data_IF_518191802860
#
_entry.id   IF_518191802860
#
_cell.length_a   1.000
_cell.length_b   1.000
_cell.length_c   1.000
_cell.angle_alpha   90.00
_cell.angle_beta   90.00
_cell.angle_gamma   90.00
#
_symmetry.space_group_name_H-M   'P 1'
#
loop_
_entity.id
_entity.type
_entity.pdbx_description
1 polymer ?
#
# COMPACT_ATOMS: atom_id res chain seq x y z
N UNK A 1 22.37 65.79 -12.24
CA UNK A 1 22.77 63.93 -12.22
C UNK A 1 23.44 64.20 -10.76
N UNK A 2 22.95 63.60 -9.52
CA UNK A 2 23.35 63.29 -8.62
C UNK A 2 23.57 61.60 -8.33
N UNK A 3 24.97 61.44 -8.45
CA UNK A 3 25.06 59.82 -8.63
C UNK A 3 25.33 60.14 -7.15
N UNK A 4 24.97 59.04 -6.02
CA UNK A 4 25.48 59.07 -4.57
C UNK A 4 26.94 57.85 -4.91
N UNK A 5 27.56 58.08 -4.38
CA UNK A 5 29.06 57.33 -4.32
C UNK A 5 29.19 56.32 -3.30
N UNK A 6 28.42 56.40 -2.68
CA UNK A 6 28.58 55.84 -1.18
C UNK A 6 27.62 54.62 -1.26
N UNK A 7 28.29 53.09 -1.71
CA UNK A 7 26.94 52.11 -1.12
C UNK A 7 27.48 51.70 0.06
N UNK A 8 25.97 51.83 0.72
CA UNK A 8 25.92 51.26 2.54
C UNK A 8 26.69 50.05 2.80
N UNK A 9 27.80 49.21 3.15
CA UNK A 9 28.42 48.28 3.64
C UNK A 9 26.42 47.33 4.26
N UNK A 10 26.55 45.63 3.96
CA UNK A 10 25.42 45.53 4.27
C UNK A 10 25.80 44.82 5.45
N UNK A 11 24.82 45.12 6.81
CA UNK A 11 25.01 45.00 8.16
C UNK A 11 24.78 43.45 8.03
N UNK A 12 25.82 42.92 9.12
CA UNK A 12 25.27 41.70 9.20
C UNK A 12 23.96 41.47 9.74
N UNK A 13 23.54 39.84 9.43
CA UNK A 13 22.36 39.77 10.13
C UNK A 13 22.56 39.54 11.60
N UNK A 14 21.33 40.62 12.24
CA UNK A 14 21.16 40.31 14.18
C UNK A 14 21.17 39.29 14.31
N UNK A 15 21.99 38.73 15.52
CA UNK A 15 22.09 36.95 15.99
C UNK A 15 21.14 36.82 16.02
N UNK A 16 20.46 35.21 15.55
CA UNK A 16 19.25 34.61 15.90
C UNK A 16 19.07 34.70 17.44
N UNK A 17 18.14 35.41 18.01
CA UNK A 17 17.84 34.99 19.21
C UNK A 17 17.67 33.29 19.60
N UNK A 18 18.85 32.61 20.27
CA UNK A 18 18.67 31.71 21.19
C UNK A 18 17.98 31.05 22.17
N UNK A 19 16.66 31.39 21.79
CA UNK A 19 15.84 30.64 23.34
C UNK A 19 15.34 29.19 22.89
N UNK A 20 16.27 28.70 23.22
CA UNK A 20 16.15 27.24 23.72
C UNK A 20 15.33 26.81 24.11
N UNK A 21 14.06 27.13 24.64
CA UNK A 21 13.20 26.60 24.76
C UNK A 21 11.36 27.89 24.68
N UNK A 22 11.11 27.48 23.13
CA UNK A 22 10.07 28.11 22.76
C UNK A 22 8.91 27.79 23.69
N UNK A 23 7.76 28.08 23.87
CA UNK A 23 6.19 27.41 24.36
C UNK A 23 5.83 26.27 23.34
N UNK A 24 6.63 26.09 22.08
CA UNK A 24 6.03 24.89 21.03
C UNK A 24 6.75 24.35 20.98
N UNK A 25 8.11 24.31 21.40
CA UNK A 25 8.93 23.08 21.93
C UNK A 25 8.57 22.40 23.39
N UNK A 26 8.66 23.22 24.08
CA UNK A 26 7.89 22.57 25.19
C UNK A 26 7.06 22.11 24.83
N UNK A 27 5.42 22.28 24.37
CA UNK A 27 4.44 21.61 23.93
C UNK A 27 4.55 20.45 23.35
N UNK A 28 5.78 20.29 22.10
CA UNK A 28 6.18 19.15 21.73
C UNK A 28 7.24 18.31 22.45
N UNK A 29 8.02 18.60 23.42
CA UNK A 29 9.07 17.66 23.94
C UNK A 29 7.83 17.15 25.02
N UNK A 30 6.39 17.91 25.91
CA UNK A 30 5.79 17.19 26.30
C UNK A 30 4.68 16.14 25.54
N UNK A 31 4.54 16.69 24.81
CA UNK A 31 3.44 15.66 23.51
C UNK A 31 4.30 14.18 23.54
N UNK A 32 5.51 14.34 22.66
CA UNK A 32 6.70 13.61 23.44
C UNK A 32 6.78 12.86 24.12
N UNK A 33 6.99 13.11 25.21
CA UNK A 33 7.21 12.53 26.30
C UNK A 33 5.93 11.59 27.35
N UNK A 34 4.30 12.03 26.84
CA UNK A 34 3.41 11.45 26.86
C UNK A 34 3.36 10.07 26.11
N UNK A 35 3.84 10.59 24.63
CA UNK A 35 3.86 9.35 23.93
C UNK A 35 4.87 8.62 24.72
N UNK A 36 6.08 8.73 24.48
CA UNK A 36 6.56 7.46 25.79
C UNK A 36 6.98 7.04 26.88
N UNK A 37 6.08 7.74 27.12
CA UNK A 37 5.26 7.11 28.46
C UNK A 37 4.25 6.31 28.46
N UNK A 38 3.17 6.55 26.91
CA UNK A 38 1.82 5.22 26.89
C UNK A 38 2.79 4.57 26.18
N UNK A 39 4.40 4.39 25.64
CA UNK A 39 4.67 3.27 25.16
C UNK A 39 5.08 2.39 26.22
N UNK A 40 5.52 3.22 26.81
CA UNK A 40 6.60 1.88 28.55
C UNK A 40 5.22 1.22 29.20
N UNK A 41 4.12 2.16 29.50
CA UNK A 41 3.07 1.91 30.38
C UNK A 41 2.36 0.68 29.64
N UNK A 42 2.15 0.87 28.07
CA UNK A 42 1.73 -0.39 26.84
C UNK A 42 2.95 -1.25 27.40
N UNK A 43 3.79 -1.49 26.92
CA UNK A 43 5.18 -1.98 27.08
C UNK A 43 5.18 -3.41 29.07
N UNK A 44 4.99 -2.09 29.55
CA UNK A 44 4.84 -2.91 30.79
C UNK A 44 3.40 -3.60 31.07
N UNK A 45 2.22 -3.08 30.89
CA UNK A 45 1.29 -3.90 31.00
C UNK A 45 1.29 -5.45 29.96
N UNK A 46 1.66 -5.02 28.97
CA UNK A 46 1.88 -6.52 27.97
C UNK A 46 2.96 -7.62 28.58
N UNK A 47 3.96 -6.86 29.14
CA UNK A 47 5.01 -7.85 30.10
C UNK A 47 3.73 -8.81 31.16
N UNK A 48 3.13 -8.13 31.85
CA UNK A 48 2.42 -8.21 33.45
C UNK A 48 1.43 -9.52 32.31
N UNK A 49 0.82 -8.95 31.74
CA UNK A 49 -0.47 -9.84 31.47
C UNK A 49 0.25 -11.32 30.64
N UNK A 50 1.28 -11.38 30.12
CA UNK A 50 1.91 -12.35 29.35
C UNK A 50 1.51 -14.02 30.26
N UNK A 51 0.43 -15.04 28.90
CA UNK A 51 0.02 -16.43 29.44
C UNK A 51 0.83 -17.30 28.30
N UNK A 52 1.27 -17.70 29.20
CA UNK A 52 2.08 -18.74 28.12
C UNK A 52 1.33 -19.97 27.40
N UNK A 53 -0.06 -20.68 28.29
CA UNK A 53 -0.77 -21.16 27.71
C UNK A 53 -1.85 -20.59 26.74
N UNK A 54 -1.97 -19.31 26.59
CA UNK A 54 -2.74 -18.95 25.68
C UNK A 54 -1.37 -18.73 24.40
N UNK A 55 -0.49 -18.41 24.49
CA UNK A 55 0.38 -18.40 23.12
C UNK A 55 0.68 -19.45 22.47
N UNK A 56 0.63 -21.09 23.54
CA UNK A 56 0.80 -22.13 22.95
C UNK A 56 -0.65 -22.67 22.10
N UNK A 57 -1.60 -22.28 22.73
CA UNK A 57 -3.24 -22.73 22.02
C UNK A 57 -3.29 -21.40 20.95
N UNK A 58 -3.04 -20.77 21.03
CA UNK A 58 -3.73 -19.50 19.70
C UNK A 58 -2.10 -19.16 18.66
N UNK A 59 -0.95 -19.24 19.06
CA UNK A 59 0.15 -19.48 18.60
C UNK A 59 0.10 -19.55 17.38
N UNK A 60 -0.09 -20.95 16.87
CA UNK A 60 -0.08 -21.80 15.60
C UNK A 60 -1.19 -20.90 14.97
N UNK A 61 -2.70 -20.70 15.48
CA UNK A 61 -3.51 -20.38 14.65
C UNK A 61 -3.20 -18.64 14.19
N UNK A 62 -2.51 -18.01 14.96
CA UNK A 62 -2.12 -17.09 14.21
C UNK A 62 -1.00 -16.79 12.83
N UNK A 63 -0.56 -18.33 12.82
CA UNK A 63 0.78 -18.70 11.80
C UNK A 63 -0.10 -18.92 10.88
N UNK A 64 -1.14 -19.93 10.51
CA UNK A 64 -1.83 -20.06 9.96
C UNK A 64 -2.72 -19.10 9.22
N UNK A 65 -3.22 -17.80 10.15
CA UNK A 65 -3.93 -16.36 9.82
C UNK A 65 -3.05 -16.14 9.01
N UNK A 66 -1.89 -15.68 9.32
CA UNK A 66 -0.65 -15.20 8.98
C UNK A 66 -0.44 -15.68 7.17
N UNK A 67 -0.08 -16.89 7.53
CA UNK A 67 -0.23 -17.63 6.13
C UNK A 67 -1.14 -17.66 4.90
N UNK A 68 -2.66 -17.82 5.33
CA UNK A 68 -3.97 -17.12 4.66
C UNK A 68 -3.46 -15.71 4.20
N UNK A 69 -3.33 -14.96 4.87
CA UNK A 69 -3.11 -13.27 4.86
C UNK A 69 -2.35 -13.55 3.58
N UNK A 70 -1.31 -13.57 3.74
CA UNK A 70 0.18 -13.84 3.27
C UNK A 70 -0.46 -14.04 1.35
N UNK A 71 -1.06 -15.19 1.49
CA UNK A 71 -1.61 -15.91 0.34
C UNK A 71 -2.71 -15.14 -0.78
N UNK A 72 -3.11 -14.64 0.23
CA UNK A 72 -4.29 -13.81 -0.19
C UNK A 72 -3.60 -12.61 -1.08
N UNK A 73 -2.94 -12.06 -0.26
CA UNK A 73 -2.69 -10.96 -0.89
C UNK A 73 -1.75 -11.17 -1.92
N UNK A 74 -0.60 -12.05 -1.98
CA UNK A 74 0.15 -12.56 -3.00
C UNK A 74 -0.42 -12.76 -4.16
N UNK A 75 -1.54 -13.89 -3.99
CA UNK A 75 -2.21 -13.70 -5.22
C UNK A 75 -3.04 -12.46 -6.10
N UNK A 76 -3.65 -11.43 -5.06
CA UNK A 76 -4.05 -10.39 -5.54
C UNK A 76 -3.25 -9.40 -6.23
N UNK A 77 -2.04 -9.39 -5.64
CA UNK A 77 -1.31 -8.50 -6.40
C UNK A 77 -0.60 -8.80 -7.42
N UNK A 78 -0.34 -10.38 -7.32
CA UNK A 78 0.11 -11.09 -9.07
C UNK A 78 -0.73 -10.95 -10.28
N UNK A 79 -2.59 -11.58 -10.00
CA UNK A 79 -3.35 -10.95 -10.44
C UNK A 79 -3.78 -9.28 -11.13
N UNK A 80 -3.53 -8.77 -10.14
CA UNK A 80 -4.13 -7.22 -10.05
C UNK A 80 -2.67 -6.65 -10.93
N UNK A 81 -1.58 -7.26 -11.00
CA UNK A 81 -0.33 -6.90 -11.64
C UNK A 81 -0.77 -7.36 -13.31
N UNK A 82 -0.91 -8.22 -13.40
CA UNK A 82 -1.32 -8.51 -14.70
C UNK A 82 -2.78 -7.89 -15.46
N UNK A 83 -3.45 -7.31 -14.34
CA UNK A 83 -4.85 -6.60 -15.07
C UNK A 83 -4.36 -5.06 -15.03
N UNK A 84 -3.09 -4.77 -14.09
CA UNK A 84 -3.34 -3.59 -14.43
C UNK A 84 -2.08 -2.85 -15.77
N UNK A 85 -1.56 -3.63 -16.40
CA UNK A 85 -0.90 -3.54 -17.39
C UNK A 85 -2.00 -3.42 -18.57
N UNK A 86 -2.94 -4.43 -19.17
CA UNK A 86 -3.87 -3.77 -20.17
C UNK A 86 -4.60 -2.17 -19.57
N UNK A 87 -4.91 -2.16 -17.90
CA UNK A 87 -5.42 -0.76 -17.71
C UNK A 87 -4.73 0.06 -17.95
N UNK A 88 -3.48 0.15 -17.50
CA UNK A 88 -2.67 1.51 -17.68
C UNK A 88 -2.10 1.98 -19.57
N UNK A 89 -1.91 0.67 -20.27
CA UNK A 89 -2.00 1.40 -21.72
C UNK A 89 -3.60 1.60 -22.44
N UNK A 90 -4.88 0.80 -21.64
CA UNK A 90 -5.84 1.76 -22.01
C UNK A 90 -6.01 3.54 -21.87
N UNK A 91 -5.91 3.57 -20.71
CA UNK A 91 -5.43 4.81 -19.66
C UNK A 91 -4.81 5.74 -20.87
N UNK A 92 -3.54 5.32 -21.22
CA UNK A 92 -2.96 6.00 -22.25
C UNK A 92 -2.85 5.64 -23.77
N UNK A 93 -4.28 5.49 -23.58
CA UNK A 93 -4.63 5.14 -25.29
C UNK A 93 -5.14 6.71 -26.15
N UNK A 94 -4.82 6.83 -27.30
CA UNK A 94 -5.32 7.73 -27.94
C UNK A 94 -6.79 7.70 -28.34
N UNK A 95 -7.35 6.42 -27.99
CA UNK A 95 -8.99 5.82 -28.27
C UNK A 95 -9.63 6.15 -27.51
N UNK A 96 -10.69 7.37 -27.12
CA UNK A 96 -11.83 7.78 -26.22
C UNK A 96 -12.31 6.94 -25.73
N UNK A 97 -12.99 6.36 -26.27
CA UNK A 97 -13.39 4.49 -25.81
C UNK A 97 -12.61 3.99 -24.71
N UNK A 98 -11.68 3.40 -25.20
CA UNK A 98 -10.55 2.60 -24.31
C UNK A 98 -10.20 3.22 -22.83
N UNK A 99 -10.01 4.74 -23.27
CA UNK A 99 -9.26 5.56 -22.22
C UNK A 99 -10.43 5.87 -21.29
N UNK A 100 -11.81 6.22 -21.91
CA UNK A 100 -12.93 6.35 -21.19
C UNK A 100 -13.23 5.37 -20.28
N UNK A 101 -13.17 3.66 -20.45
CA UNK A 101 -13.88 2.83 -19.59
C UNK A 101 -12.57 2.84 -19.37
N UNK A 102 -11.38 2.59 -18.91
CA UNK A 102 -10.09 2.58 -18.30
C UNK A 102 -10.11 3.08 -17.08
N UNK A 103 -10.49 5.04 -17.60
CA UNK A 103 -10.85 6.11 -16.41
C UNK A 103 -11.34 5.25 -15.92
N UNK A 104 -13.20 5.09 -16.19
CA UNK A 104 -14.00 4.87 -15.06
C UNK A 104 -13.75 3.63 -14.79
N UNK A 105 -12.97 2.67 -14.56
CA UNK A 105 -12.62 1.57 -13.81
C UNK A 105 -11.44 1.65 -12.81
N UNK A 106 -10.65 2.81 -12.92
CA UNK A 106 -9.54 2.98 -11.95
C UNK A 106 -10.15 4.01 -11.15
N UNK A 107 -10.91 4.75 -11.68
CA UNK A 107 -12.08 5.70 -10.66
C UNK A 107 -12.40 5.34 -9.85
N UNK A 108 -13.60 4.14 -10.47
CA UNK A 108 -14.21 3.59 -9.40
C UNK A 108 -13.51 2.78 -8.18
N UNK A 109 -12.28 1.94 -8.60
CA UNK A 109 -11.79 1.24 -8.04
C UNK A 109 -10.73 1.90 -6.54
N UNK A 110 -10.66 3.02 -7.25
CA UNK A 110 -9.59 4.13 -6.53
C UNK A 110 -10.33 4.79 -5.68
N UNK A 111 -11.52 4.92 -6.35
CA UNK A 111 -12.23 6.23 -5.44
C UNK A 111 -13.25 5.73 -4.58
N UNK A 112 -13.27 3.82 -4.05
CA UNK A 112 -14.61 3.39 -3.51
C UNK A 112 -13.85 2.57 -2.04
N UNK A 113 -13.98 2.93 -1.16
CA UNK A 113 -13.60 1.65 0.22
C UNK A 113 -13.38 0.21 -0.04
N UNK A 114 -12.45 -0.29 -0.16
CA UNK A 114 -12.06 -1.87 -0.37
C UNK A 114 -12.83 -2.50 0.47
N UNK A 115 -13.74 -2.06 1.51
CA UNK A 115 -14.67 -2.81 2.29
C UNK A 115 -16.08 -2.84 1.72
N UNK A 116 -16.31 -1.50 0.62
CA UNK A 116 -17.67 -1.50 0.08
C UNK A 116 -17.61 -2.60 -0.69
N UNK A 117 -16.18 -2.39 -1.68
CA UNK A 117 -15.84 -3.64 -2.87
C UNK A 117 -16.27 -5.08 -1.92
N UNK A 118 -15.37 -5.33 -1.08
CA UNK A 118 -15.51 -6.74 -1.02
C UNK A 118 -17.17 -6.87 -0.05
N UNK A 119 -17.85 -6.26 0.70
CA UNK A 119 -19.20 -6.49 0.83
C UNK A 119 -20.10 -6.30 -0.70
N UNK A 120 -19.84 -5.53 -1.85
CA UNK A 120 -20.74 -5.47 -3.09
C UNK A 120 -20.09 -7.15 -3.50
N UNK A 121 -18.99 -7.70 -3.44
CA UNK A 121 -18.69 -8.37 -3.89
C UNK A 121 -19.17 -10.09 -3.46
N UNK A 122 -19.25 -9.92 -2.46
CA UNK A 122 -19.75 -11.22 -1.07
C UNK A 122 -21.08 -10.95 -1.30
N UNK A 123 -21.62 -10.05 -0.39
CA UNK A 123 -23.32 -9.66 0.07
C UNK A 123 -23.70 -9.52 -1.36
N UNK A 124 -23.67 -8.48 -2.28
CA UNK A 124 -24.04 -7.97 -3.23
C UNK A 124 -24.79 -9.42 -4.91
N UNK A 125 -23.57 -9.82 -4.80
CA UNK A 125 -23.52 -10.75 -5.97
C UNK A 125 -24.52 -12.31 -4.95
N UNK A 126 -24.29 -12.02 -3.98
CA UNK A 126 -24.65 -13.21 -3.19
C UNK A 126 -26.24 -13.69 -3.13
N UNK A 127 -26.84 -11.85 -3.36
CA UNK A 127 -28.41 -11.57 -3.19
C UNK A 127 -29.15 -12.54 -4.63
N UNK A 128 -28.19 -12.51 -5.78
CA UNK A 128 -28.30 -13.05 -7.29
C UNK A 128 -28.10 -14.49 -7.09
N UNK A 129 -28.00 -15.40 -6.23
CA UNK A 129 -27.51 -16.43 -5.99
C UNK A 129 -28.08 -17.65 -7.28
N UNK A 130 -29.64 -17.50 -7.48
CA UNK A 130 -30.13 -18.08 -8.93
C UNK A 130 -29.93 -18.19 -10.01
N UNK A 131 -29.51 -16.56 -10.23
CA UNK A 131 -28.65 -16.55 -11.37
C UNK A 131 -27.60 -16.94 -11.48
N UNK A 132 -26.47 -16.73 -10.68
CA UNK A 132 -25.14 -17.68 -10.33
C UNK A 132 -25.15 -19.11 -10.31
N UNK A 133 -26.49 -19.14 -10.07
CA UNK A 133 -26.33 -21.10 -9.91
C UNK A 133 -26.45 -21.30 -11.24
N UNK A 134 -27.83 -20.93 -11.89
CA UNK A 134 -27.71 -20.61 -13.43
C UNK A 134 -26.74 -20.94 -14.23
N UNK A 135 -25.49 -20.16 -13.72
CA UNK A 135 -24.26 -19.67 -14.79
C UNK A 135 -23.66 -20.58 -14.55
N UNK A 136 -23.81 -21.93 -12.93
CA UNK A 136 -22.23 -22.42 -12.76
C UNK A 136 -21.19 -21.92 -11.97
N UNK A 137 -21.60 -20.51 -11.58
CA UNK A 137 -20.72 -19.51 -10.63
C UNK A 137 -20.51 -19.50 -9.63
N UNK A 138 -21.95 -19.95 -9.01
CA UNK A 138 -22.52 -20.35 -7.86
C UNK A 138 -20.87 -20.63 -6.50
N UNK A 139 -20.56 -21.48 -7.18
CA UNK A 139 -19.39 -22.31 -6.41
C UNK A 139 -18.51 -20.97 -5.81
N UNK A 140 -17.67 -20.54 -7.09
CA UNK A 140 -17.17 -19.31 -6.73
C UNK A 140 -17.45 -18.09 -5.66
N UNK A 141 -18.82 -17.81 -5.57
CA UNK A 141 -19.62 -16.57 -5.24
C UNK A 141 -19.58 -17.07 -3.43
N UNK A 142 -19.93 -18.28 -3.47
CA UNK A 142 -20.29 -18.90 -2.35
C UNK A 142 -19.02 -19.31 -0.96
N UNK A 143 -17.83 -19.27 -1.82
CA UNK A 143 -16.52 -18.72 -1.04
C UNK A 143 -16.34 -17.46 -0.73
N UNK A 144 -15.81 -17.24 0.35
CA UNK A 144 -15.52 -15.69 1.18
C UNK A 144 -14.22 -15.84 0.66
N UNK A 145 -13.52 -16.75 0.46
CA UNK A 145 -12.10 -16.06 0.21
C UNK A 145 -12.05 -15.75 -1.52
N UNK A 146 -12.53 -16.44 -1.99
CA UNK A 146 -12.93 -16.32 -3.72
C UNK A 146 -13.43 -15.09 -3.99
N UNK A 147 -14.19 -14.51 -2.77
CA UNK A 147 -15.15 -13.49 -2.90
C UNK A 147 -14.14 -11.76 -2.68
N UNK A 148 -13.28 -12.04 -1.63
CA UNK A 148 -11.90 -11.71 -1.19
C UNK A 148 -11.20 -11.04 -2.30
N UNK A 149 -10.61 -12.21 -2.61
CA UNK A 149 -9.31 -12.92 -3.89
C UNK A 149 -9.87 -11.61 -5.12
N UNK A 150 -11.09 -12.14 -5.90
CA UNK A 150 -11.43 -11.19 -6.49
C UNK A 150 -11.51 -9.83 -5.94
N UNK A 151 -12.32 -9.00 -5.05
CA UNK A 151 -12.15 -7.68 -4.58
C UNK A 151 -11.10 -7.25 -4.59
N UNK A 152 -10.15 -8.02 -4.30
CA UNK A 152 -8.64 -7.40 -3.95
C UNK A 152 -7.42 -7.13 -5.03
N UNK A 153 -8.36 -8.28 -6.14
CA UNK A 153 -7.39 -8.28 -7.21
C UNK A 153 -7.62 -7.27 -8.20
N UNK A 154 -9.23 -6.73 -8.09
CA UNK A 154 -9.70 -5.48 -8.65
C UNK A 154 -9.37 -4.21 -8.45
N UNK A 155 -8.95 -3.89 -6.48
CA UNK A 155 -8.69 -3.06 -6.33
C UNK A 155 -7.72 -2.67 -6.37
N UNK A 156 -6.15 -3.79 -6.37
CA UNK A 156 -5.20 -3.03 -6.76
C UNK A 156 -4.61 -3.45 -7.83
N UNK A 157 -5.33 -3.71 -9.15
CA UNK A 157 -5.14 -3.64 -10.73
C UNK A 157 -5.36 -2.40 -10.56
N UNK A 158 -6.28 -1.23 -9.96
CA UNK A 158 -6.40 -0.40 -10.60
C UNK A 158 -5.76 0.86 -9.83
N UNK A 159 -4.98 0.65 -8.88
CA UNK A 159 -3.63 1.09 -7.80
C UNK A 159 -2.28 1.16 -8.97
N UNK A 160 -2.19 -0.22 -9.28
CA UNK A 160 -1.35 -0.57 -10.09
C UNK A 160 -0.89 0.15 -11.56
N UNK A 161 -2.25 -0.05 -11.84
CA UNK A 161 -2.43 0.61 -13.07
C UNK A 161 -1.89 2.04 -13.22
N UNK A 162 -2.29 2.52 -11.91
CA UNK A 162 -1.95 4.49 -12.51
C UNK A 162 -0.88 4.10 -11.70
N UNK A 163 -0.15 3.68 -10.68
CA UNK A 163 1.16 3.52 -10.71
C UNK A 163 1.95 3.28 -11.63
N UNK A 164 1.93 2.51 -12.58
CA UNK A 164 2.64 2.03 -14.00
C UNK A 164 2.35 3.55 -14.50
N UNK A 165 0.98 3.72 -14.89
CA UNK A 165 0.78 5.06 -16.08
C UNK A 165 1.58 6.30 -15.57
N UNK A 166 1.47 6.58 -13.98
CA UNK A 166 2.34 7.86 -13.90
C UNK A 166 4.22 7.79 -13.47
N UNK A 167 4.32 6.38 -13.27
CA UNK A 167 5.74 5.96 -13.76
C UNK A 167 6.33 6.20 -15.24
N UNK A 168 5.35 5.93 -16.33
CA UNK A 168 5.52 5.84 -17.80
C UNK A 168 5.66 7.44 -18.15
N UNK A 169 4.67 8.29 -17.23
CA UNK A 169 4.79 9.70 -17.93
C UNK A 169 5.92 10.38 -16.97
N UNK A 170 6.18 9.75 -15.65
CA UNK A 170 7.76 10.72 -15.27
C UNK A 170 8.71 10.82 -15.90
N UNK A 171 9.05 9.69 -16.90
CA UNK A 171 9.96 9.69 -17.99
C UNK A 171 10.41 10.61 -19.03
N UNK A 172 11.45 11.59 -18.85
CA UNK A 172 11.26 13.27 -19.46
C UNK A 172 11.22 13.06 -20.96
N UNK A 173 10.53 14.02 -21.70
CA UNK A 173 10.34 14.21 -22.40
C UNK A 173 11.91 14.01 -23.61
N UNK A 174 12.51 14.42 -22.86
CA UNK A 174 14.41 14.22 -23.79
C UNK A 174 14.59 12.94 -24.19
N UNK A 175 13.86 11.88 -23.95
CA UNK A 175 14.38 10.47 -23.76
C UNK A 175 13.48 10.27 -24.53
N UNK A 176 12.11 10.75 -24.77
CA UNK A 176 11.56 10.98 -26.24
C UNK A 176 12.18 11.08 -27.65
N UNK A 177 12.60 12.16 -27.31
CA UNK A 177 13.19 13.27 -28.73
C UNK A 177 14.40 12.82 -28.66
N UNK A 178 15.11 12.43 -27.83
CA UNK A 178 16.72 11.59 -28.40
C UNK A 178 16.30 10.39 -28.89
N UNK A 179 15.47 9.59 -28.51
CA UNK A 179 15.29 8.42 -29.20
C UNK A 179 14.79 8.75 -30.57
N UNK A 180 13.61 9.51 -30.92
CA UNK A 180 13.37 10.16 -32.45
C UNK A 180 14.29 10.74 -32.92
N UNK A 181 15.44 11.37 -32.25
CA UNK A 181 16.26 11.95 -33.44
C UNK A 181 17.90 10.77 -33.65
N UNK A 182 17.51 9.88 -33.33
CA UNK A 182 18.65 8.79 -33.24
C UNK A 182 17.78 7.60 -34.55
N UNK A 183 16.22 7.91 -34.68
CA UNK A 183 15.26 7.00 -36.07
C UNK A 183 14.82 5.48 -34.94
N UNK A 184 14.85 5.53 -34.01
CA UNK A 184 14.11 4.65 -33.26
C UNK A 184 13.04 4.50 -33.41
N UNK A 185 12.08 3.53 -33.43
CA UNK A 185 10.40 3.30 -34.05
C UNK A 185 9.89 3.19 -32.43
N UNK A 186 8.88 3.83 -32.25
CA UNK A 186 8.30 4.20 -30.89
C UNK A 186 7.85 2.88 -30.01
N UNK A 187 7.97 1.83 -30.64
CA UNK A 187 8.01 0.54 -29.95
C UNK A 187 9.74 0.06 -29.37
N UNK A 188 10.74 0.55 -30.19
CA UNK A 188 11.98 0.53 -29.91
C UNK A 188 12.08 1.06 -28.29
N UNK A 189 11.60 2.60 -28.87
CA UNK A 189 11.62 3.97 -27.71
C UNK A 189 10.99 3.19 -26.45
N UNK A 190 9.92 2.88 -26.63
CA UNK A 190 9.36 2.48 -25.03
C UNK A 190 9.91 1.32 -24.40
N UNK A 191 9.96 0.28 -25.54
CA UNK A 191 10.91 -0.99 -24.38
C UNK A 191 12.05 -1.13 -24.03
N UNK A 192 13.01 -0.48 -24.92
CA UNK A 192 13.98 -0.46 -24.32
C UNK A 192 14.63 1.28 -23.92
N UNK A 193 14.05 1.91 -23.36
CA UNK A 193 14.26 3.35 -22.95
C UNK A 193 13.62 3.71 -21.75
N UNK A 194 12.09 3.88 -22.44
CA UNK A 194 11.32 4.66 -21.75
C UNK A 194 10.74 3.37 -20.21
N UNK A 195 10.38 2.07 -20.71
CA UNK A 195 10.13 1.28 -19.58
C UNK A 195 10.10 0.38 -18.68
N UNK A 196 12.32 0.45 -18.86
CA UNK A 196 12.93 -0.22 -18.05
C UNK A 196 13.23 1.15 -17.14
N UNK A 197 13.10 2.45 -17.18
CA UNK A 197 12.93 3.61 -16.75
C UNK A 197 12.08 3.45 -15.72
N UNK A 198 11.13 3.47 -16.33
CA UNK A 198 9.19 4.05 -15.79
C UNK A 198 9.56 2.47 -14.51
N UNK A 199 9.72 1.23 -14.78
CA UNK A 199 10.05 0.15 -13.83
C UNK A 199 10.76 0.69 -12.22
N UNK A 200 11.75 1.33 -12.80
CA UNK A 200 12.52 1.60 -11.12
C UNK A 200 12.08 2.83 -10.90
N UNK A 201 11.16 3.51 -11.75
CA UNK A 201 10.45 4.72 -10.72
C UNK A 201 8.71 4.28 -9.98
N UNK A 202 8.64 3.06 -10.27
CA UNK A 202 7.30 2.45 -10.16
C UNK A 202 7.76 1.32 -8.69
N UNK A 203 8.72 1.24 -8.46
CA UNK A 203 9.63 0.54 -7.81
C UNK A 203 8.86 0.61 -6.13
N UNK A 204 8.97 1.95 -6.00
CA UNK A 204 8.38 2.58 -4.53
C UNK A 204 7.75 2.70 -4.04
N UNK A 205 6.16 3.18 -5.13
CA UNK A 205 4.89 2.96 -5.15
C UNK A 205 4.54 1.56 -4.94
N UNK A 206 4.81 0.69 -5.68
CA UNK A 206 4.75 -0.94 -5.60
C UNK A 206 4.82 -1.23 -4.40
N UNK A 207 5.98 -1.05 -3.80
CA UNK A 207 6.45 -1.60 -2.33
C UNK A 207 5.37 -0.65 -1.34
N UNK A 208 4.93 0.59 -1.62
CA UNK A 208 3.67 0.96 -1.17
C UNK A 208 2.49 0.22 -1.30
N UNK A 209 1.87 -0.30 -2.04
CA UNK A 209 0.72 -0.70 -2.63
C UNK A 209 0.96 -2.24 -1.76
N UNK A 210 2.14 -2.73 -1.74
CA UNK A 210 1.96 -4.33 -1.43
C UNK A 210 2.01 -4.08 0.37
N UNK A 211 2.30 -3.57 0.88
CA UNK A 211 2.19 -2.73 2.22
C UNK A 211 0.65 -2.22 2.45
N UNK A 212 0.06 -1.47 2.15
CA UNK A 212 -1.07 -0.97 2.11
C UNK A 212 -2.05 -2.09 2.25
N UNK A 213 -2.14 -2.97 1.33
CA UNK A 213 -2.78 -4.30 1.12
C UNK A 213 -2.59 -5.31 1.95
N UNK A 214 -1.45 -5.75 2.48
CA UNK A 214 -1.18 -6.68 3.81
C UNK A 214 -2.26 -5.95 4.91
N UNK A 215 -1.83 -4.85 5.04
CA UNK A 215 -2.29 -3.85 5.96
C UNK A 215 -3.98 -4.11 6.08
N UNK A 216 -4.04 -4.09 5.19
CA UNK A 216 -5.72 -3.65 4.04
C UNK A 216 -6.48 -5.37 4.20
N UNK A 217 -5.64 -6.13 4.58
CA UNK A 217 -6.42 -8.06 4.53
C UNK A 217 -6.86 -7.97 5.17
N UNK A 218 -6.78 -7.07 6.79
CA UNK A 218 -7.32 -7.45 8.09
C UNK A 218 -8.89 -7.14 7.95
N UNK A 219 -9.64 -6.70 7.12
CA UNK A 219 -10.83 -6.64 6.67
C UNK A 219 -11.73 -7.24 6.16
N UNK A 220 -10.65 -8.43 5.75
CA UNK A 220 -11.54 -9.92 5.46
C UNK A 220 -12.03 -10.70 6.43
N UNK A 221 -11.52 -10.43 7.89
CA UNK A 221 -11.73 -11.13 8.97
C UNK A 221 -13.69 -11.24 9.22
N UNK A 222 -14.21 -9.75 8.03
CA UNK A 222 -15.48 -9.30 8.37
C UNK A 222 -16.65 -10.36 7.87
N UNK A 223 -15.98 -10.86 6.65
CA UNK A 223 -16.64 -11.79 5.67
C UNK A 223 -15.81 -13.26 6.04
N UNK A 224 -16.10 -13.42 6.90
CA UNK A 224 -15.46 -15.28 7.83
C UNK A 224 -14.64 -15.89 7.20
N UNK A 225 -13.63 -15.31 6.39
CA UNK A 225 -12.33 -15.16 6.14
C UNK A 225 -11.34 -15.27 7.57
N UNK A 226 -10.82 -16.41 8.09
CA UNK A 226 -9.79 -16.63 9.01
C UNK A 226 -8.79 -16.18 8.32
N UNK A 227 -8.24 -14.96 8.48
CA UNK A 227 -6.93 -14.37 8.12
C UNK A 227 -6.23 -14.03 9.36
N UNK A 228 -4.92 -13.25 9.25
CA UNK A 228 -4.58 -13.07 10.58
C UNK A 228 -5.45 -12.61 12.02
N UNK A 229 -6.14 -11.34 11.07
CA UNK A 229 -7.12 -10.84 11.93
C UNK A 229 -8.69 -11.81 12.11
N UNK A 230 -8.94 -12.53 11.13
CA UNK A 230 -9.88 -13.83 11.73
C UNK A 230 -9.22 -14.43 12.66
N UNK A 231 -8.40 -14.93 12.65
CA UNK A 231 -8.30 -15.79 14.05
C UNK A 231 -7.96 -14.91 15.26
N UNK A 232 -7.56 -13.89 15.18
CA UNK A 232 -7.78 -12.96 16.14
C UNK A 232 -8.81 -12.72 16.53
N UNK A 233 -10.12 -12.29 15.88
CA UNK A 233 -11.46 -12.23 16.07
C UNK A 233 -11.71 -13.39 16.59
N UNK A 234 -11.65 -14.64 16.44
CA UNK A 234 -11.51 -15.73 17.26
C UNK A 234 -11.45 -15.74 18.28
N UNK A 235 -10.00 -16.03 18.25
CA UNK A 235 -9.63 -15.76 19.87
C UNK A 235 -10.04 -15.00 20.82
N UNK A 236 -10.03 -13.91 20.42
CA UNK A 236 -10.76 -12.78 21.54
C UNK A 236 -12.26 -13.21 21.47
N UNK A 237 -13.23 -13.87 20.72
CA UNK A 237 -14.27 -14.43 21.00
C UNK A 237 -14.94 -15.53 21.90
N UNK A 238 -13.57 -16.13 22.29
CA UNK A 238 -13.64 -17.17 23.50
C UNK A 238 -12.99 -16.76 24.42
N UNK A 239 -11.99 -15.84 24.63
CA UNK A 239 -11.26 -15.58 25.89
C UNK A 239 -11.74 -13.94 26.07
N UNK A 240 -12.18 -13.07 25.57
CA UNK A 240 -12.30 -11.55 25.94
C UNK A 240 -11.37 -10.84 26.32
N UNK A 241 -10.25 -11.76 25.79
CA UNK A 241 -8.72 -11.32 26.06
C UNK A 241 -8.41 -10.12 25.05
N UNK A 242 -8.30 -9.01 25.54
CA UNK A 242 -7.89 -7.92 24.17
C UNK A 242 -5.96 -7.67 24.30
N UNK A 243 -5.61 -8.77 24.87
CA UNK A 243 -3.99 -8.78 24.55
C UNK A 243 -4.10 -9.86 22.80
N UNK A 244 -5.07 -10.79 22.34
CA UNK A 244 -5.23 -11.10 21.23
C UNK A 244 -4.67 -10.31 20.18
N UNK A 245 -5.44 -9.07 20.24
CA UNK A 245 -5.30 -7.81 19.61
C UNK A 245 -3.88 -7.41 19.57
N UNK A 246 -3.33 -7.27 20.44
CA UNK A 246 -1.42 -7.03 20.51
C UNK A 246 -0.95 -7.97 19.80
N UNK A 247 -1.15 -9.12 20.23
CA UNK A 247 -0.18 -9.91 19.30
C UNK A 247 -0.33 -9.87 18.19
N UNK A 248 -1.84 -9.43 17.14
CA UNK A 248 -1.96 -9.53 15.90
C UNK A 248 -1.37 -8.58 15.26
N UNK A 249 -1.67 -6.77 16.21
CA UNK A 249 -0.44 -6.18 15.88
C UNK A 249 1.26 -6.47 16.15
N UNK A 250 1.50 -7.06 16.47
CA UNK A 250 3.19 -6.73 16.50
C UNK A 250 3.30 -8.41 15.08
N UNK A 251 2.26 -9.04 14.96
CA UNK A 251 2.82 -10.06 13.99
C UNK A 251 2.52 -9.08 12.56
N UNK A 252 1.73 -7.92 12.38
CA UNK A 252 1.48 -6.87 11.71
C UNK A 252 2.49 -6.09 11.53
N UNK A 253 2.76 -6.04 12.40
CA UNK A 253 4.46 -4.66 12.71
C UNK A 253 5.66 -5.55 11.84
N UNK A 254 5.94 -7.10 12.31
CA UNK A 254 6.57 -7.38 12.03
C UNK A 254 6.80 -7.91 10.61
N UNK A 255 5.78 -7.85 10.07
CA UNK A 255 5.91 -8.48 8.67
C UNK A 255 5.79 -7.70 7.93
N UNK A 256 5.23 -5.89 8.40
CA UNK A 256 5.13 -5.32 7.48
C UNK A 256 6.99 -4.47 7.33
N UNK A 257 7.63 -4.50 8.89
CA UNK A 257 8.68 -3.99 8.64
C UNK A 257 9.96 -5.06 8.42
N UNK A 258 9.93 -6.14 8.11
CA UNK A 258 10.09 -7.11 7.30
C UNK A 258 10.10 -7.00 5.79
N UNK A 259 8.83 -6.88 5.21
CA UNK A 259 8.27 -6.43 3.81
C UNK A 259 8.87 -5.12 3.56
N UNK A 260 9.28 -3.82 4.77
CA UNK A 260 9.77 -2.60 4.16
C UNK A 260 11.29 -2.71 3.95
N UNK A 261 12.02 -3.80 4.77
CA UNK A 261 13.16 -4.17 4.81
C UNK A 261 13.88 -4.35 3.54
N UNK A 262 13.19 -5.49 3.45
CA UNK A 262 13.42 -6.25 1.92
C UNK A 262 13.14 -5.35 0.84
N UNK A 263 11.77 -4.96 0.88
CA UNK A 263 11.90 -3.90 -0.56
C UNK A 263 12.92 -2.72 -0.25
N UNK A 264 13.30 -1.88 0.48
CA UNK A 264 14.24 -0.88 0.59
C UNK A 264 15.69 -1.52 -0.21
N UNK A 265 15.96 -2.93 0.65
CA UNK A 265 17.20 -3.72 -0.31
C UNK A 265 17.37 -3.46 -1.36
N UNK A 266 16.26 -4.28 -1.82
CA UNK A 266 15.69 -4.18 -3.52
C UNK A 266 16.01 -3.10 -4.11
N UNK A 267 15.46 -1.83 -3.86
CA UNK A 267 15.35 -0.41 -4.06
C UNK A 267 16.69 -0.07 -3.99
N UNK A 268 17.57 -0.15 -3.19
CA UNK A 268 18.92 0.55 -2.99
C UNK A 268 20.00 -0.15 -3.86
N UNK A 269 19.96 -1.65 -4.37
CA UNK A 269 20.29 -2.83 -5.08
C UNK A 269 20.22 -2.43 -6.67
N UNK A 270 19.10 -1.67 -6.89
CA UNK A 270 18.25 -1.58 -8.64
C UNK A 270 18.92 -0.09 -8.22
N UNK A 271 18.27 0.93 -7.61
CA UNK A 271 18.92 2.35 -7.74
C UNK A 271 20.49 2.41 -7.95
N UNK A 272 21.71 1.62 -7.33
CA UNK A 272 22.72 1.85 -7.56
C UNK A 272 23.82 2.84 -8.17
N UNK A 273 23.19 2.47 -9.57
CA UNK A 273 23.51 3.05 -10.62
C UNK A 273 23.16 4.71 -10.90
N UNK A 274 22.44 5.19 -9.83
CA UNK A 274 21.60 6.45 -9.79
C UNK A 274 22.13 7.19 -8.93
N UNK A 275 22.54 6.76 -7.57
CA UNK A 275 23.41 7.49 -6.69
C UNK A 275 24.69 8.21 -7.15
N UNK A 276 25.13 9.24 -7.59
CA UNK A 276 26.22 9.86 -7.76
C UNK A 276 26.27 10.42 -6.72
#
# INVERSE_FOLDING_TARGET
MSAVSELIAPQPAPPAKATMWSPTRIAGAVLLGAWILAGIALVAWLMGAWDIAKVQTYGPKYLTGLATTLTLVGISIVLGAVLSVPLALGRMSSNRVISALAYGYVYFFRGTPLIAQLFLVYYGFGTYRNELEALGLWVFFRDAWNCALLAFTLNTAAYQAEILRGAIESVSHGQHEGAKALGLTPFQTFHRIILPQAMIVALRPYGNEIILMIKGSAIVAIVTVFDLMGETRRAYSRTFDFQTYIWAAVFYLVIVETLRNIWAKLEQRLTRHLKR
#
